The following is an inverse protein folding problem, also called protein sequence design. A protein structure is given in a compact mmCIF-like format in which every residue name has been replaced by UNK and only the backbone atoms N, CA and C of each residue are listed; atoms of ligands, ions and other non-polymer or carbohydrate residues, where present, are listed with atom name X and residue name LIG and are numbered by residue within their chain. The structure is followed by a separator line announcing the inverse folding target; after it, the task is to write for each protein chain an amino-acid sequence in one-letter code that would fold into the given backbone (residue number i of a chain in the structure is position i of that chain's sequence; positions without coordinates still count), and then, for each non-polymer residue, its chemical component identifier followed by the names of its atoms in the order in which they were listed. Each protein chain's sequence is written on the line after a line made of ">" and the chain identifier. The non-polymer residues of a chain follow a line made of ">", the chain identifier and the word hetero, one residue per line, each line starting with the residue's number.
data_IF_047342057337
#
_entry.id   IF_047342057337
#
_cell.length_a   1.000
_cell.length_b   1.000
_cell.length_c   1.000
_cell.angle_alpha   90.00
_cell.angle_beta   90.00
_cell.angle_gamma   90.00
#
_symmetry.space_group_name_H-M   'P 1'
#
loop_
_entity.id
_entity.type
_entity.pdbx_description
1 polymer ?
#
# COMPACT_ATOMS: atom_id res chain seq x y z
N UNK A 1 -7.36 -9.76 -5.70
CA UNK A 1 -6.68 -9.98 -4.68
C UNK A 1 -5.55 -8.94 -4.11
N UNK A 2 -5.46 -8.83 -2.98
CA UNK A 2 -3.89 -8.44 -2.54
C UNK A 2 -3.13 -9.10 -1.98
N UNK A 3 -1.63 -8.99 -2.36
CA UNK A 3 -0.57 -9.51 -1.62
C UNK A 3 0.40 -8.02 -1.02
N UNK A 4 0.15 -8.30 0.74
CA UNK A 4 0.93 -7.33 1.17
C UNK A 4 2.05 -8.26 2.19
N UNK A 5 3.37 -8.17 1.76
CA UNK A 5 4.41 -8.83 1.79
C UNK A 5 4.37 -10.58 1.91
N UNK A 6 3.66 -11.18 3.48
CA UNK A 6 3.43 -12.22 3.34
C UNK A 6 1.90 -12.24 3.53
N UNK A 7 1.23 -11.64 3.30
CA UNK A 7 -0.57 -11.77 3.49
C UNK A 7 -1.11 -11.86 2.51
N UNK A 8 -2.06 -11.88 2.73
CA UNK A 8 -2.79 -12.27 1.23
C UNK A 8 -4.58 -11.45 1.99
N UNK A 9 -5.10 -11.10 1.19
CA UNK A 9 -6.39 -10.40 1.16
C UNK A 9 -7.12 -10.53 -0.38
N UNK A 10 -8.47 -11.24 -0.06
CA UNK A 10 -9.42 -11.51 -0.97
C UNK A 10 -10.85 -10.85 -0.68
N UNK A 11 -10.75 -9.80 -1.60
CA UNK A 11 -11.63 -8.61 -1.12
C UNK A 11 -13.07 -9.17 -2.20
N UNK A 12 -14.41 -9.26 -2.04
CA UNK A 12 -15.45 -9.64 -2.53
C UNK A 12 -16.27 -8.67 -2.84
N UNK A 13 -16.17 -7.61 -2.01
CA UNK A 13 -17.13 -6.46 -1.97
C UNK A 13 -16.23 -5.34 -2.14
N UNK A 14 -16.95 -4.23 -2.76
CA UNK A 14 -15.96 -3.08 -3.07
C UNK A 14 -17.16 -1.63 -3.13
N UNK A 15 -16.45 -1.05 -2.89
CA UNK A 15 -15.02 -0.41 -2.27
C UNK A 15 -14.57 -1.09 -0.91
N UNK A 16 -13.32 -1.66 -0.68
CA UNK A 16 -12.73 -2.03 0.61
C UNK A 16 -11.43 -2.00 1.13
N UNK A 17 -12.02 -1.59 2.22
CA UNK A 17 -11.02 -0.89 3.00
C UNK A 17 -9.89 -2.24 3.90
N UNK A 18 -9.04 -2.27 3.36
CA UNK A 18 -7.61 -3.27 3.99
C UNK A 18 -7.13 -2.79 5.15
N UNK A 19 -6.29 -1.52 4.62
CA UNK A 19 -6.10 -0.92 6.38
C UNK A 19 -6.69 0.19 6.55
N UNK A 20 -7.18 0.64 7.43
CA UNK A 20 -7.98 1.99 7.70
C UNK A 20 -6.86 2.70 9.19
N UNK A 21 -7.29 3.95 9.15
CA UNK A 21 -6.46 4.61 10.55
C UNK A 21 -7.73 5.81 10.29
N UNK A 22 -8.49 5.83 12.06
CA UNK A 22 -9.45 7.09 12.39
C UNK A 22 -10.55 7.29 11.00
N UNK A 23 -11.11 5.23 10.90
CA UNK A 23 -11.86 5.84 9.74
C UNK A 23 -11.80 6.58 8.50
N UNK A 24 -10.40 6.77 8.09
CA UNK A 24 -9.65 6.77 6.80
C UNK A 24 -9.09 5.65 5.86
N UNK A 25 -9.32 5.05 5.00
CA UNK A 25 -8.50 4.45 4.17
C UNK A 25 -7.30 4.59 3.82
N UNK A 26 -6.01 3.78 4.27
CA UNK A 26 -4.58 3.87 3.99
C UNK A 26 -4.39 2.81 2.86
N UNK A 27 -5.01 1.57 2.74
CA UNK A 27 -4.90 0.85 1.46
C UNK A 27 -6.64 0.64 1.37
N UNK A 28 -6.75 0.62 -0.06
CA UNK A 28 -8.19 -0.12 0.28
C UNK A 28 -7.78 -0.39 -1.70
N UNK A 29 -8.56 -1.34 -1.79
CA UNK A 29 -9.36 -1.53 -3.00
C UNK A 29 -10.95 -1.81 -3.50
N UNK A 30 -10.71 -1.27 -5.09
CA UNK A 30 -12.05 -0.97 -5.66
C UNK A 30 -11.87 -2.08 -6.84
N UNK A 31 -13.51 -1.94 -7.84
CA UNK A 31 -13.14 -3.02 -8.93
C UNK A 31 -13.76 -1.99 -10.09
N UNK A 32 -13.28 -2.45 -11.53
CA UNK A 32 -13.34 -1.25 -12.35
C UNK A 32 -14.15 -1.63 -13.10
N UNK A 33 -15.02 -1.10 -13.82
CA UNK A 33 -16.36 -1.65 -14.65
C UNK A 33 -15.73 -2.63 -15.87
N UNK A 34 -14.68 -2.67 -16.01
CA UNK A 34 -14.17 -4.41 -16.55
C UNK A 34 -13.71 -4.92 -15.73
N UNK A 35 -13.97 -4.96 -14.74
CA UNK A 35 -14.01 -6.31 -13.11
C UNK A 35 -12.14 -6.36 -13.44
N UNK A 36 -11.64 -5.38 -13.62
CA UNK A 36 -9.91 -5.45 -13.08
C UNK A 36 -10.25 -4.50 -11.27
N UNK A 37 -8.97 -5.26 -11.10
CA UNK A 37 -9.04 -4.27 -9.01
C UNK A 37 -8.07 -2.77 -9.64
N UNK A 38 -8.86 -1.94 -8.78
CA UNK A 38 -7.81 -0.70 -8.45
C UNK A 38 -7.61 -1.00 -7.20
N UNK A 39 -6.22 -0.52 -7.06
CA UNK A 39 -5.52 0.27 -5.58
C UNK A 39 -5.56 0.89 -5.33
N UNK A 40 -6.05 1.60 -3.92
CA UNK A 40 -5.27 3.34 -3.76
C UNK A 40 -4.36 2.74 -2.35
N UNK A 41 -3.54 3.73 -2.10
CA UNK A 41 -2.25 3.37 -0.62
C UNK A 41 -2.21 5.07 -0.84
N UNK A 42 -1.67 5.52 0.18
CA UNK A 42 -1.30 6.29 0.68
C UNK A 42 0.33 5.73 1.23
N UNK A 43 1.21 5.73 0.96
CA UNK A 43 2.77 6.04 1.64
C UNK A 43 2.94 7.18 2.44
N UNK A 44 3.09 6.61 3.65
CA UNK A 44 3.24 7.88 4.83
C UNK A 44 4.92 7.89 4.78
N UNK A 45 5.87 8.65 5.18
CA UNK A 45 7.70 9.08 6.00
C UNK A 45 6.97 9.12 6.96
N UNK A 46 8.13 8.82 7.94
CA UNK A 46 8.41 9.42 9.47
C UNK A 46 8.22 10.33 9.84
N UNK A 47 8.02 11.70 8.95
CA UNK A 47 8.14 13.06 9.04
C UNK A 47 6.61 13.61 9.03
N UNK A 48 5.87 12.25 8.80
CA UNK A 48 4.39 11.98 8.59
C UNK A 48 3.71 13.00 6.89
N UNK A 49 4.57 13.20 6.14
CA UNK A 49 4.36 13.46 4.82
C UNK A 49 4.26 12.51 3.76
N UNK A 50 2.78 12.60 3.41
CA UNK A 50 2.75 11.53 1.98
C UNK A 50 3.74 11.35 1.13
N UNK A 51 4.58 10.53 1.00
CA UNK A 51 5.90 10.08 -0.04
C UNK A 51 5.68 9.72 -1.17
N UNK A 52 4.46 9.03 -1.44
CA UNK A 52 3.91 8.44 -2.69
C UNK A 52 2.30 7.95 -2.44
N UNK A 53 1.80 8.19 -3.50
CA UNK A 53 -0.03 7.76 -3.27
C UNK A 53 -0.16 7.22 -4.51
N UNK A 54 -0.86 5.73 -4.32
CA UNK A 54 -1.28 4.79 -5.67
C UNK A 54 -2.65 5.53 -5.53
N UNK A 55 -3.51 6.02 -6.94
CA UNK A 55 -5.07 6.26 -6.80
C UNK A 55 -5.48 5.50 -7.90
N UNK A 56 -6.37 4.63 -7.52
CA UNK A 56 -6.77 4.03 -8.43
C UNK A 56 -6.01 3.09 -9.70
N UNK A 57 -5.05 2.99 -8.98
CA UNK A 57 -3.98 2.32 -10.28
C UNK A 57 -3.00 3.27 -10.61
N UNK A 58 -3.22 4.52 -10.39
CA UNK A 58 -2.29 5.59 -10.93
C UNK A 58 -1.15 5.67 -9.86
N UNK A 59 0.22 6.25 -10.50
CA UNK A 59 1.02 6.88 -8.98
C UNK A 59 1.19 8.14 -9.22
N UNK A 60 1.37 9.05 -8.39
CA UNK A 60 1.41 10.11 -7.99
C UNK A 60 2.24 10.58 -7.03
N UNK A 61 3.57 10.74 -7.45
CA UNK A 61 4.61 10.57 -6.56
C UNK A 61 4.69 12.36 -5.91
N UNK A 62 4.84 12.65 -4.71
CA UNK A 62 5.01 14.00 -4.13
C UNK A 62 6.44 14.46 -5.06
N UNK A 63 6.47 15.43 -6.00
CA UNK A 63 7.87 15.72 -6.41
C UNK A 63 8.75 16.68 -5.40
N UNK A 64 7.85 17.73 -4.79
CA UNK A 64 8.34 18.38 -3.77
C UNK A 64 9.79 17.19 -2.39
N UNK A 65 9.74 15.90 -2.80
CA UNK A 65 10.20 15.13 -2.20
C UNK A 65 11.66 14.42 -2.78
N UNK A 66 13.02 14.39 -2.46
CA UNK A 66 13.91 13.73 -3.44
C UNK A 66 13.49 12.08 -3.57
N UNK A 67 12.15 11.65 -4.13
CA UNK A 67 12.06 10.66 -4.66
C UNK A 67 12.77 9.55 -5.55
N UNK A 68 13.35 8.63 -5.77
CA UNK A 68 13.20 7.94 -6.51
C UNK A 68 12.60 6.91 -6.64
N UNK A 69 11.61 7.02 -8.25
CA UNK A 69 10.93 6.33 -8.58
C UNK A 69 11.60 5.39 -9.39
N UNK A 70 11.38 4.46 -9.60
CA UNK A 70 12.06 3.11 -10.84
C UNK A 70 10.83 1.97 -11.32
N UNK A 71 10.38 2.22 -12.33
CA UNK A 71 9.67 1.29 -12.79
C UNK A 71 10.40 0.24 -14.01
N UNK A 72 10.56 -1.16 -13.82
CA UNK A 72 11.58 -1.52 -14.05
C UNK A 72 10.58 -2.40 -15.66
N UNK A 73 9.12 -2.54 -15.19
CA UNK A 73 8.32 -2.60 -16.30
C UNK A 73 6.86 -2.46 -16.29
N UNK A 74 6.05 -2.19 -17.43
CA UNK A 74 4.50 -1.53 -17.40
C UNK A 74 3.78 -1.89 -15.95
N UNK A 75 4.50 -3.32 -15.43
CA UNK A 75 3.45 -3.69 -14.07
C UNK A 75 4.36 -3.27 -12.87
N UNK A 76 4.82 -2.73 -12.64
CA UNK A 76 6.18 -2.89 -11.36
C UNK A 76 6.32 -1.31 -10.92
N UNK A 77 6.41 -0.98 -10.13
CA UNK A 77 6.99 0.51 -9.19
C UNK A 77 7.52 0.30 -7.93
N UNK A 78 8.69 0.85 -8.28
CA UNK A 78 9.67 0.78 -6.78
C UNK A 78 9.61 2.00 -6.25
N UNK A 79 9.44 2.54 -5.11
CA UNK A 79 9.62 3.72 -4.94
C UNK A 79 11.03 3.54 -3.36
N UNK A 80 11.84 4.71 -4.01
CA UNK A 80 13.21 5.02 -2.71
C UNK A 80 12.73 5.79 -2.26
N UNK A 81 13.47 6.20 -1.03
CA UNK A 81 13.48 7.52 -0.16
C UNK A 81 14.61 8.15 -0.50
N UNK A 82 15.07 9.69 -0.55
CA UNK A 82 16.27 10.27 -0.19
C UNK A 82 17.74 9.32 0.09
N UNK A 83 17.94 8.32 0.69
CA UNK A 83 18.47 7.32 1.52
C UNK A 83 18.53 6.07 0.58
N UNK A 84 18.03 5.80 -0.38
CA UNK A 84 17.96 4.86 -1.25
C UNK A 84 16.55 3.79 -0.13
N UNK A 85 16.51 3.91 0.78
CA UNK A 85 15.64 3.13 1.09
C UNK A 85 14.39 2.92 0.31
N UNK A 86 14.12 1.74 0.06
CA UNK A 86 12.28 0.77 -0.76
C UNK A 86 11.89 1.05 0.35
N UNK A 87 10.58 2.26 0.24
CA UNK A 87 9.42 2.98 0.91
C UNK A 87 8.05 1.78 0.21
N UNK A 88 8.20 1.38 -1.30
CA UNK A 88 7.40 0.60 -1.48
C UNK A 88 7.83 -0.06 -3.07
N UNK A 89 7.02 -1.46 -2.98
CA UNK A 89 7.63 -2.33 -4.23
C UNK A 89 5.92 -2.47 -4.67
N UNK A 90 5.33 -2.31 -5.65
CA UNK A 90 3.89 -2.66 -6.27
C UNK A 90 4.08 -3.15 -7.62
N UNK A 91 3.27 -4.36 -7.79
CA UNK A 91 3.73 -5.12 -8.76
C UNK A 91 2.16 -5.67 -9.34
N UNK A 92 1.50 -5.39 -10.37
CA UNK A 92 0.76 -6.13 -10.45
C UNK A 92 0.63 -7.65 -11.20
N UNK A 93 0.23 -8.22 -10.42
CA UNK A 93 0.03 -9.81 -11.10
C UNK A 93 -0.80 -10.16 -12.19
N UNK A 94 -1.55 -9.71 -12.50
CA UNK A 94 -2.42 -10.26 -13.31
C UNK A 94 -3.78 -8.59 -13.09
N UNK A 95 -4.45 -8.34 -13.72
CA UNK A 95 -5.37 -7.36 -13.63
C UNK A 95 -6.92 -7.46 -12.73
N UNK A 96 -6.79 -8.93 -12.15
CA UNK A 96 -7.30 -9.22 -10.66
C UNK A 96 -6.66 -9.20 -9.45
N UNK A 97 -5.16 -9.04 -9.54
CA UNK A 97 -4.28 -9.29 -8.49
C UNK A 97 -3.24 -8.42 -8.73
N UNK A 98 -2.82 -7.97 -7.09
CA UNK A 98 -1.87 -6.83 -6.89
C UNK A 98 -1.16 -7.40 -5.93
N UNK A 99 0.47 -7.14 -6.19
CA UNK A 99 1.20 -7.70 -4.80
C UNK A 99 2.21 -5.84 -4.77
N UNK A 100 2.45 -5.83 -2.67
CA UNK A 100 2.45 -4.52 -2.16
C UNK A 100 3.44 -5.25 -1.20
N UNK A 101 4.77 -5.04 -1.20
CA UNK A 101 5.48 -4.66 -0.03
C UNK A 101 6.11 -3.34 0.13
N UNK A 102 5.82 -2.77 1.77
CA UNK A 102 5.99 -1.22 1.81
C UNK A 102 6.17 -1.13 3.34
N UNK A 103 6.68 -0.19 3.51
CA UNK A 103 7.09 0.86 5.18
C UNK A 103 6.23 1.55 5.24
N UNK A 104 5.04 1.58 5.81
CA UNK A 104 3.87 1.97 6.00
C UNK A 104 4.17 2.70 7.01
N UNK A 105 4.25 4.07 7.54
CA UNK A 105 3.85 4.73 8.64
C UNK A 105 2.27 5.19 8.62
N UNK A 106 1.96 5.34 9.80
CA UNK A 106 0.49 5.70 9.79
C UNK A 106 0.08 7.12 10.22
N UNK A 107 -0.19 7.86 9.76
CA UNK A 107 -1.00 9.40 9.78
C UNK A 107 -1.74 8.91 11.08
N UNK A 108 -1.15 10.43 12.21
CA UNK A 108 -1.51 10.57 13.56
C UNK A 108 -0.26 9.73 14.57
N UNK A 109 0.37 8.44 13.83
CA UNK A 109 1.28 7.84 14.98
C UNK A 109 2.53 8.40 15.07
N UNK A 110 3.50 8.21 16.13
CA UNK A 110 4.35 8.81 16.85
C UNK A 110 5.27 8.50 15.82
N UNK A 111 6.29 8.75 14.96
CA UNK A 111 7.49 8.33 14.15
C UNK A 111 8.23 7.50 15.43
N UNK A 112 8.36 7.02 16.69
CA UNK A 112 9.21 6.14 17.48
C UNK A 112 8.41 4.76 17.72
N UNK A 113 7.67 4.76 17.45
CA UNK A 113 6.49 3.31 16.76
C UNK A 113 6.94 2.57 15.82
N UNK A 114 7.56 3.60 14.67
CA UNK A 114 8.36 2.56 13.40
C UNK A 114 7.11 2.73 12.28
N UNK A 115 7.64 2.39 11.06
CA UNK A 115 6.41 1.81 10.24
C UNK A 115 5.85 0.45 10.50
N UNK A 116 4.85 -0.01 9.78
CA UNK A 116 4.47 -1.05 9.50
C UNK A 116 5.08 -1.81 8.56
N UNK A 117 5.68 -3.14 8.66
CA UNK A 117 6.33 -4.05 7.78
C UNK A 117 5.62 -4.54 6.80
N UNK A 118 5.17 -4.41 5.87
CA UNK A 118 4.52 -5.28 4.83
C UNK A 118 5.62 -5.67 4.05
N UNK A 119 6.60 -6.95 4.56
CA UNK A 119 7.69 -7.44 3.74
C UNK A 119 7.98 -8.73 3.56
N UNK A 120 7.99 -9.35 2.11
CA UNK A 120 8.21 -10.78 1.79
C UNK A 120 9.63 -11.51 2.79
N UNK A 121 9.64 -11.66 4.09
CA UNK A 121 10.67 -12.53 4.42
C UNK A 121 10.30 -13.68 5.71
N UNK A 122 9.28 -14.14 4.75
CA UNK A 122 8.84 -15.60 5.77
C UNK A 122 7.77 -15.79 6.25
N UNK A 123 6.99 -17.12 5.96
CA UNK A 123 5.24 -17.48 5.92
C UNK A 123 4.08 -16.20 5.61
N UNK A 124 3.07 -17.34 4.72
CA UNK A 124 2.50 -17.01 4.35
C UNK A 124 0.94 -16.76 4.82
N UNK A 125 0.43 -15.69 5.29
CA UNK A 125 -0.99 -15.40 5.97
C UNK A 125 -2.00 -15.09 5.46
N UNK A 126 -3.02 -15.83 5.13
CA UNK A 126 -4.23 -15.92 3.80
C UNK A 126 -5.39 -15.10 5.31
N UNK A 127 -6.10 -13.70 4.82
CA UNK A 127 -7.38 -13.26 5.53
C UNK A 127 -8.37 -13.61 4.50
N UNK A 128 -9.44 -14.38 4.66
CA UNK A 128 -10.26 -14.10 3.84
C UNK A 128 -11.85 -13.93 4.07
N UNK A 129 -12.44 -12.65 3.69
CA UNK A 129 -13.77 -12.12 4.12
C UNK A 129 -13.96 -11.18 5.24
N UNK A 130 -13.43 -10.02 5.06
CA UNK A 130 -13.93 -8.72 5.83
C UNK A 130 -12.94 -8.19 7.00
N UNK A 131 -11.75 -9.01 6.65
CA UNK A 131 -10.63 -8.61 7.53
C UNK A 131 -9.93 -7.14 7.21
N UNK A 132 -10.20 -5.85 7.77
CA UNK A 132 -9.71 -4.48 7.84
C UNK A 132 -8.92 -4.19 8.90
N UNK A 133 -7.67 -4.12 8.86
CA UNK A 133 -6.98 -3.24 10.19
C UNK A 133 -7.48 -2.31 10.23
N UNK A 134 -7.79 -1.91 11.16
CA UNK A 134 -8.38 -0.95 11.55
C UNK A 134 -7.70 -0.42 12.87
N UNK A 135 -6.82 0.61 12.68
CA UNK A 135 -5.98 1.59 13.79
C UNK A 135 -6.71 2.83 14.36
N UNK A 136 -6.43 2.85 15.60
CA UNK A 136 -6.91 4.37 16.13
C UNK A 136 -5.31 4.87 16.72
N UNK A 137 -5.56 5.97 16.19
CA UNK A 137 -4.91 7.50 17.09
C UNK A 137 -5.25 7.52 18.07
N UNK A 138 -3.98 7.37 19.12
CA UNK A 138 -4.59 8.14 20.48
C UNK A 138 -3.69 9.44 20.89
#
# INVERSE_FOLDING_TARGET
>A
MLFMGNSVVKARTFPHSVVGVDGKDVIALDKKRDGSIALTIDVWSSDGKIVARIEKNEFVVNQNNILRMNRPDLSSLIVEDQMGKQVLNARYLNPRAFKIETLLYLPGWPPEVGPLEFLGKETMHCFEDSASIEFRSH
#
